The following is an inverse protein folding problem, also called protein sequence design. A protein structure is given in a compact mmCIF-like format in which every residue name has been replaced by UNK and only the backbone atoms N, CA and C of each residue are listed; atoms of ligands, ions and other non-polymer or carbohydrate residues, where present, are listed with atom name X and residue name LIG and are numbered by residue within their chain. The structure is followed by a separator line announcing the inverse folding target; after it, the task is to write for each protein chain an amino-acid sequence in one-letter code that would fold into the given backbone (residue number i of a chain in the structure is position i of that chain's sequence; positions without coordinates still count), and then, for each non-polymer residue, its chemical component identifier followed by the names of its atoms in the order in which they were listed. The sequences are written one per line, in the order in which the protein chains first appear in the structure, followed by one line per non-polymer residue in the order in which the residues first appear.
data_IF_216309822469
#
_entry.id   IF_216309822469
#
_cell.length_a   1.000
_cell.length_b   1.000
_cell.length_c   1.000
_cell.angle_alpha   90.00
_cell.angle_beta   90.00
_cell.angle_gamma   90.00
#
_symmetry.space_group_name_H-M   'P 1'
#
loop_
_entity.id
_entity.type
_entity.pdbx_description
1 polymer ?
#
# COMPACT_ATOMS: atom_id res chain seq x y z
N UNK A 1 8.03 21.09 -16.55
CA UNK A 1 6.91 20.20 -17.07
C UNK A 1 6.85 18.89 -16.86
N UNK A 2 6.60 18.66 -15.75
CA UNK A 2 6.57 17.11 -15.61
C UNK A 2 5.91 16.41 -14.68
N UNK A 3 4.42 17.50 -13.77
CA UNK A 3 3.54 16.95 -13.54
C UNK A 3 2.48 17.19 -13.87
N UNK A 4 2.21 17.29 -15.51
CA UNK A 4 0.94 17.53 -15.94
C UNK A 4 0.31 16.06 -15.86
N UNK A 5 1.15 14.66 -16.02
CA UNK A 5 0.63 12.90 -16.34
C UNK A 5 -0.08 12.92 -15.21
N UNK A 6 0.34 12.82 -13.83
CA UNK A 6 -0.79 13.06 -12.65
C UNK A 6 -2.15 13.28 -12.83
N UNK A 7 -2.35 14.77 -13.58
CA UNK A 7 -3.73 15.09 -13.84
C UNK A 7 -4.41 14.17 -14.89
N UNK A 8 -3.62 13.78 -16.14
CA UNK A 8 -4.12 13.64 -17.15
C UNK A 8 -4.15 12.18 -17.11
N UNK A 9 -3.63 11.35 -16.40
CA UNK A 9 -4.03 9.83 -16.16
C UNK A 9 -5.12 9.74 -15.59
N UNK A 10 -5.09 10.41 -14.40
CA UNK A 10 -6.70 10.74 -13.37
C UNK A 10 -7.72 10.73 -14.17
N UNK A 11 -7.50 12.13 -15.26
CA UNK A 11 -8.87 12.76 -15.95
C UNK A 11 -9.17 11.45 -16.84
N UNK A 12 -8.31 10.22 -17.85
CA UNK A 12 -8.72 9.49 -18.69
C UNK A 12 -9.19 8.29 -18.10
N UNK A 13 -8.71 8.37 -17.26
CA UNK A 13 -9.05 6.54 -16.37
C UNK A 13 -10.03 6.94 -15.17
N UNK A 14 -10.33 8.02 -14.62
CA UNK A 14 -10.95 7.76 -13.71
C UNK A 14 -12.18 8.90 -14.03
N UNK A 15 -12.74 9.09 -15.12
CA UNK A 15 -14.19 9.51 -14.83
C UNK A 15 -15.30 9.15 -14.32
N UNK A 16 -16.39 9.83 -14.06
CA UNK A 16 -17.80 9.71 -13.43
C UNK A 16 -18.69 8.81 -14.21
N UNK A 17 -17.99 8.24 -15.64
CA UNK A 17 -19.52 7.85 -16.12
C UNK A 17 -18.98 6.37 -16.06
N UNK A 18 -19.69 5.74 -15.99
CA UNK A 18 -19.99 4.55 -16.10
C UNK A 18 -20.04 3.70 -14.98
N UNK A 19 -20.44 4.02 -13.88
CA UNK A 19 -20.00 3.37 -12.52
C UNK A 19 -20.64 2.38 -11.96
N UNK A 20 -20.33 1.05 -12.27
CA UNK A 20 -21.00 0.03 -11.16
C UNK A 20 -20.83 0.23 -9.65
N UNK A 21 -22.18 0.19 -8.97
CA UNK A 21 -22.16 0.14 -7.64
C UNK A 21 -21.50 -1.09 -6.54
N UNK A 22 -20.92 -0.94 -5.84
CA UNK A 22 -20.26 -2.33 -4.86
C UNK A 22 -21.08 -2.96 -4.46
N UNK A 23 -20.53 -4.55 -4.96
CA UNK A 23 -21.34 -5.47 -4.23
C UNK A 23 -21.33 -6.24 -2.50
N UNK A 24 -19.59 -5.50 -2.42
CA UNK A 24 -19.40 -5.32 -0.49
C UNK A 24 -18.93 -6.77 -0.04
N UNK A 25 -18.17 -7.28 -1.07
CA UNK A 25 -16.98 -8.25 -0.80
C UNK A 25 -15.90 -8.17 -0.27
N UNK A 26 -15.76 -6.89 0.25
CA UNK A 26 -14.51 -7.19 1.18
C UNK A 26 -14.58 -6.91 2.89
N UNK A 27 -13.44 -7.46 3.13
CA UNK A 27 -13.27 -7.55 4.28
C UNK A 27 -12.76 -6.53 5.78
N UNK A 28 -12.38 -5.77 5.05
CA UNK A 28 -12.02 -4.01 5.63
C UNK A 28 -13.20 -3.26 4.98
N UNK A 29 -13.42 -2.39 6.42
CA UNK A 29 -14.60 -1.11 5.96
C UNK A 29 -14.16 0.02 6.18
N UNK A 30 -14.56 0.48 4.90
CA UNK A 30 -13.80 2.07 4.69
C UNK A 30 -14.94 3.03 4.71
N UNK A 31 -15.17 3.83 6.17
CA UNK A 31 -15.99 4.69 6.93
C UNK A 31 -15.80 5.98 6.57
N UNK A 32 -16.07 7.04 6.56
CA UNK A 32 -15.66 8.69 6.38
C UNK A 32 -17.12 9.57 6.52
N UNK A 33 -16.33 11.09 6.79
CA UNK A 33 -17.43 12.06 6.66
C UNK A 33 -17.20 12.69 5.21
N UNK A 34 -17.67 13.48 4.43
CA UNK A 34 -17.35 13.77 3.56
C UNK A 34 -17.77 15.33 3.25
N UNK A 35 -17.51 16.67 3.54
CA UNK A 35 -18.05 17.78 2.96
C UNK A 35 -18.83 17.91 1.86
N UNK A 36 -19.55 17.57 1.21
CA UNK A 36 -20.29 17.59 0.28
C UNK A 36 -21.34 18.69 -0.06
N UNK A 37 -21.26 19.52 -1.39
CA UNK A 37 -22.71 20.77 -1.24
C UNK A 37 -24.27 19.73 -1.61
N UNK A 38 -23.78 18.64 -1.71
CA UNK A 38 -25.42 17.53 -2.06
C UNK A 38 -25.05 16.27 -0.83
N UNK A 39 -26.30 16.36 -0.38
CA UNK A 39 -26.37 15.28 0.58
C UNK A 39 -26.55 13.51 0.11
N UNK A 40 -26.61 13.65 -1.17
CA UNK A 40 -25.98 12.00 -1.64
C UNK A 40 -24.81 11.86 -2.67
N UNK A 41 -24.01 12.71 -2.30
CA UNK A 41 -23.18 12.75 -3.67
C UNK A 41 -22.45 11.30 -3.83
N UNK A 42 -22.12 10.92 -5.29
CA UNK A 42 -21.04 9.79 -5.59
C UNK A 42 -19.76 9.84 -5.17
N UNK A 43 -19.65 8.52 -4.56
CA UNK A 43 -17.68 8.50 -4.13
C UNK A 43 -17.63 7.14 -4.82
N UNK A 44 -16.59 7.45 -5.42
CA UNK A 44 -15.75 6.46 -6.75
C UNK A 44 -14.52 6.23 -5.59
N UNK A 45 -14.63 5.00 -5.53
CA UNK A 45 -13.54 4.38 -4.66
C UNK A 45 -12.78 3.13 -5.78
N UNK A 46 -11.24 3.36 -5.24
CA UNK A 46 -10.60 2.08 -6.43
C UNK A 46 -8.94 1.95 -5.39
N UNK A 47 -8.85 0.79 -5.05
CA UNK A 47 -7.68 0.38 -4.37
C UNK A 47 -6.68 -1.01 -5.22
N UNK A 48 -5.46 -0.81 -4.73
CA UNK A 48 -4.96 -2.19 -6.05
C UNK A 48 -5.77 -3.86 -5.56
N UNK A 49 -4.94 -4.52 -6.24
CA UNK A 49 -5.02 -6.05 -5.83
C UNK A 49 -4.88 -6.61 -4.51
N UNK A 50 -5.41 -7.14 -3.74
CA UNK A 50 -4.80 -7.80 -2.71
C UNK A 50 -3.56 -8.68 -2.79
N UNK A 51 -2.60 -8.54 -1.90
CA UNK A 51 -1.33 -9.65 -2.15
C UNK A 51 -1.40 -10.93 -2.42
N UNK A 52 -0.81 -11.28 -2.90
CA UNK A 52 -0.56 -12.83 -3.57
C UNK A 52 0.37 -13.93 -2.61
N UNK A 53 -0.09 -14.39 -2.05
CA UNK A 53 0.23 -15.32 -0.32
C UNK A 53 0.46 -16.72 -1.26
N UNK A 54 1.82 -17.02 -1.80
CA UNK A 54 2.09 -18.45 -2.10
C UNK A 54 3.17 -18.86 -1.08
N UNK A 55 3.70 -20.13 -1.53
CA UNK A 55 4.52 -21.15 -0.53
C UNK A 55 5.71 -20.39 -0.50
N UNK A 56 6.31 -20.03 -1.35
CA UNK A 56 7.78 -19.59 -1.29
C UNK A 56 7.85 -18.31 -0.23
N UNK A 57 8.74 -17.53 0.11
CA UNK A 57 9.23 -16.46 0.88
C UNK A 57 9.44 -15.08 -0.39
N UNK A 58 10.24 -15.30 -1.46
CA UNK A 58 10.59 -15.05 -2.37
C UNK A 58 8.81 -14.60 -3.39
N UNK A 59 7.96 -15.11 -3.69
CA UNK A 59 7.31 -15.35 -4.62
C UNK A 59 5.61 -14.49 -4.14
N UNK A 60 5.78 -14.45 -2.43
CA UNK A 60 4.75 -14.04 -1.61
C UNK A 60 4.80 -12.86 -0.76
N UNK A 61 3.86 -11.92 -0.98
CA UNK A 61 3.32 -10.61 -0.73
C UNK A 61 3.97 -9.51 -1.47
N UNK A 62 4.74 -10.13 -2.62
CA UNK A 62 5.03 -8.67 -3.15
C UNK A 62 4.77 -7.62 -3.53
N UNK A 63 5.16 -6.48 -3.51
CA UNK A 63 4.44 -5.28 -4.09
C UNK A 63 4.73 -5.54 -5.66
N UNK A 64 3.56 -4.77 -6.03
CA UNK A 64 3.03 -5.13 -7.74
C UNK A 64 3.87 -3.83 -8.27
N UNK A 65 4.10 -4.35 -9.60
CA UNK A 65 5.61 -3.57 -10.15
C UNK A 65 5.18 -1.84 -10.90
N UNK A 66 3.89 -2.25 -11.04
CA UNK A 66 3.22 -0.90 -11.31
C UNK A 66 2.05 0.00 -11.07
N UNK A 67 1.57 1.10 -10.78
CA UNK A 67 0.19 1.20 -10.88
C UNK A 67 -0.78 0.40 -11.81
N UNK A 68 -0.53 0.23 -13.26
CA UNK A 68 -1.33 -0.27 -14.37
C UNK A 68 -1.99 -1.87 -13.61
N UNK A 69 -0.82 -2.30 -13.52
CA UNK A 69 -0.44 -4.12 -13.10
C UNK A 69 -1.31 -4.16 -11.40
N UNK A 70 -0.85 -2.90 -10.77
CA UNK A 70 -1.89 -3.12 -9.11
C UNK A 70 -3.27 -2.93 -9.65
N UNK A 71 -3.45 -1.98 -10.10
CA UNK A 71 -5.51 -2.11 -10.33
C UNK A 71 -5.79 -2.42 -11.72
N UNK A 72 -5.33 -3.59 -12.77
CA UNK A 72 -5.75 -3.90 -13.52
C UNK A 72 -6.99 -5.31 -13.01
N UNK A 73 -8.24 -5.59 -13.31
CA UNK A 73 -9.24 -6.02 -12.57
C UNK A 73 -9.26 -6.53 -11.35
N UNK A 74 -8.74 -5.20 -10.48
CA UNK A 74 -9.17 -5.27 -9.07
C UNK A 74 -10.58 -5.29 -8.34
N UNK A 75 -10.60 -6.20 -7.84
CA UNK A 75 -11.96 -5.99 -7.19
C UNK A 75 -12.41 -4.74 -6.18
N UNK A 76 -10.96 -4.76 -5.75
CA UNK A 76 -11.44 -3.13 -5.12
C UNK A 76 -11.89 -1.90 -5.91
N UNK A 77 -12.28 -1.79 -6.60
CA UNK A 77 -12.96 -0.79 -7.20
C UNK A 77 -14.65 -0.93 -7.08
N UNK A 78 -15.16 0.39 -6.81
CA UNK A 78 -16.56 0.70 -7.33
C UNK A 78 -17.02 1.73 -6.44
N UNK A 79 -18.08 2.18 -6.79
CA UNK A 79 -18.92 3.88 -5.69
C UNK A 79 -20.01 3.16 -5.11
N UNK A 80 -19.99 4.26 -4.18
CA UNK A 80 -21.07 4.16 -3.06
C UNK A 80 -21.44 5.78 -2.77
N UNK A 81 -23.14 5.40 -2.62
CA UNK A 81 -23.41 6.91 -2.50
C UNK A 81 -23.30 7.46 -1.26
N UNK A 82 -23.11 8.64 -0.71
CA UNK A 82 -23.12 8.91 0.67
C UNK A 82 -24.53 8.94 1.15
N UNK A 83 -24.96 8.82 2.41
CA UNK A 83 -25.92 9.48 3.07
C UNK A 83 -25.76 10.41 4.23
N UNK A 84 -25.94 11.54 3.68
CA UNK A 84 -26.04 12.50 4.44
C UNK A 84 -24.81 12.84 5.02
N UNK A 85 -23.39 12.78 3.81
CA UNK A 85 -22.30 13.07 4.11
C UNK A 85 -21.58 11.78 4.82
N UNK A 86 -22.16 10.85 4.72
CA UNK A 86 -21.38 9.61 5.23
C UNK A 86 -21.56 8.52 4.22
N UNK A 87 -20.45 7.81 4.15
CA UNK A 87 -19.92 6.99 3.27
C UNK A 87 -19.58 5.61 3.77
N UNK A 88 -19.89 4.20 3.56
CA UNK A 88 -19.02 3.46 3.79
C UNK A 88 -19.12 2.11 2.50
N UNK A 89 -18.12 1.77 2.60
CA UNK A 89 -17.66 0.65 1.41
C UNK A 89 -16.51 -0.58 2.38
N UNK A 90 -16.70 -1.45 1.16
CA UNK A 90 -15.79 -2.99 1.91
C UNK A 90 -14.94 -3.04 0.67
N UNK A 91 -14.13 -3.41 0.81
CA UNK A 91 -12.08 -3.78 0.42
C UNK A 91 -11.55 -5.31 0.85
N UNK A 92 -10.70 -5.82 -0.38
CA UNK A 92 -10.05 -6.61 0.36
C UNK A 92 -9.03 -5.94 0.50
N UNK A 93 -7.62 -6.42 1.67
CA UNK A 93 -6.41 -5.06 1.89
C UNK A 93 -6.29 -5.04 0.85
N UNK A 94 -5.65 -3.58 -0.13
CA UNK A 94 -4.98 -3.97 -0.96
C UNK A 94 -3.15 -4.12 -0.73
N UNK A 95 -2.78 -4.57 -1.52
CA UNK A 95 -1.47 -4.40 -1.66
C UNK A 95 -0.43 -2.98 -1.93
N UNK A 96 0.95 -3.35 -1.56
CA UNK A 96 1.73 -1.78 -1.94
C UNK A 96 1.80 -2.69 -3.84
N UNK A 97 2.81 -1.11 -4.32
CA UNK A 97 3.07 -1.43 -5.74
C UNK A 97 3.78 0.15 -5.55
N UNK A 98 4.60 -0.12 -6.92
CA UNK A 98 5.79 0.99 -7.34
C UNK A 98 5.06 2.00 -8.13
N UNK A 99 5.66 3.35 -8.41
CA UNK A 99 5.32 4.40 -9.16
C UNK A 99 6.70 4.72 -10.00
N UNK A 100 6.83 5.52 -10.78
CA UNK A 100 8.03 6.15 -11.08
C UNK A 100 9.18 4.89 -11.63
N UNK A 101 8.98 4.06 -12.74
CA UNK A 101 9.75 2.86 -12.83
C UNK A 101 10.46 1.80 -11.94
N UNK A 102 9.51 1.82 -10.56
CA UNK A 102 10.17 1.47 -9.78
C UNK A 102 10.54 1.83 -8.38
N UNK A 103 11.00 3.64 -8.31
CA UNK A 103 11.93 4.10 -7.67
C UNK A 103 10.57 4.38 -6.95
N UNK A 104 9.37 4.67 -6.57
CA UNK A 104 8.50 5.63 -5.82
C UNK A 104 7.63 3.83 -5.52
N UNK A 105 7.78 3.76 -3.38
CA UNK A 105 7.32 2.68 -3.23
C UNK A 105 5.37 3.10 -2.73
N UNK A 106 4.50 2.76 -2.85
CA UNK A 106 3.37 2.92 -2.64
C UNK A 106 2.90 1.97 -1.78
N UNK A 107 2.69 2.51 -0.03
CA UNK A 107 1.60 1.95 0.39
C UNK A 107 0.41 1.23 0.57
N UNK A 108 0.02 0.73 1.10
CA UNK A 108 -1.49 0.00 1.13
C UNK A 108 -2.52 0.97 1.02
N UNK A 109 -2.95 1.81 -0.10
CA UNK A 109 -3.81 2.37 0.05
C UNK A 109 -5.29 2.76 -0.67
N UNK A 110 -6.39 3.51 -0.29
CA UNK A 110 -7.88 3.08 -1.05
C UNK A 110 -7.49 4.65 -1.76
N UNK A 111 -7.48 5.01 -2.78
CA UNK A 111 -7.86 6.26 -3.81
C UNK A 111 -9.50 6.39 -3.50
N UNK A 112 -9.77 7.82 -3.30
CA UNK A 112 -11.62 8.09 -3.15
C UNK A 112 -11.70 9.41 -3.98
N UNK A 113 -12.78 9.50 -5.32
CA UNK A 113 -13.21 10.50 -5.75
C UNK A 113 -14.62 10.89 -5.63
N UNK A 114 -15.04 12.19 -5.01
CA UNK A 114 -16.08 12.99 -5.29
C UNK A 114 -16.21 13.24 -6.36
N UNK A 115 -18.00 12.44 -7.26
CA UNK A 115 -18.33 12.89 -8.37
C UNK A 115 -19.57 13.84 -7.62
N UNK A 116 -19.34 15.22 -7.91
CA UNK A 116 -20.21 16.34 -7.77
C UNK A 116 -20.17 17.23 -9.20
N UNK A 117 -21.50 17.20 -9.83
CA UNK A 117 -21.69 18.73 -10.16
C UNK A 117 -21.07 20.07 -9.63
N UNK A 118 -19.38 20.12 -10.68
CA UNK A 118 -18.66 21.51 -10.52
C UNK A 118 -18.10 21.27 -9.12
N UNK A 119 -18.07 19.93 -8.87
CA UNK A 119 -17.28 19.48 -7.55
C UNK A 119 -15.75 19.71 -8.34
N UNK A 120 -14.40 19.81 -6.97
CA UNK A 120 -13.06 19.39 -7.41
C UNK A 120 -12.55 17.77 -7.87
N UNK A 121 -12.01 17.96 -8.93
CA UNK A 121 -11.44 16.84 -9.54
C UNK A 121 -10.61 16.08 -8.31
N UNK A 122 -10.27 16.64 -7.10
CA UNK A 122 -9.54 16.30 -6.20
C UNK A 122 -9.60 14.64 -5.59
N UNK A 123 -8.03 13.77 -5.89
CA UNK A 123 -8.18 12.26 -5.50
C UNK A 123 -8.12 12.27 -3.99
N UNK A 124 -8.14 11.81 -2.99
CA UNK A 124 -8.21 11.64 -1.73
C UNK A 124 -7.53 10.20 -1.41
N UNK A 125 -6.31 10.68 -1.17
CA UNK A 125 -5.67 9.18 -0.57
C UNK A 125 -6.31 8.49 1.30
N UNK A 126 -6.18 7.33 1.39
CA UNK A 126 -6.79 7.00 2.30
C UNK A 126 -5.53 5.50 2.18
N UNK A 127 -4.43 5.48 3.55
CA UNK A 127 -3.28 4.67 3.90
C UNK A 127 -4.18 3.96 4.58
N UNK A 128 -4.55 2.56 4.51
CA UNK A 128 -5.07 1.28 5.60
C UNK A 128 -4.04 0.73 6.55
N UNK A 129 -2.71 1.13 6.09
CA UNK A 129 -1.51 0.48 7.10
C UNK A 129 -0.50 0.13 5.82
N UNK A 130 0.81 -0.34 6.45
CA UNK A 130 1.98 -0.61 5.71
C UNK A 130 1.73 -2.04 4.95
N UNK A 131 2.85 -2.05 4.04
CA UNK A 131 3.02 -3.06 3.36
C UNK A 131 3.66 -4.20 4.23
N UNK A 132 3.56 -5.16 3.45
CA UNK A 132 4.24 -6.42 4.28
C UNK A 132 5.62 -6.56 4.09
N UNK A 133 6.33 -6.71 5.32
CA UNK A 133 7.88 -6.10 5.53
C UNK A 133 8.88 -7.04 4.86
N UNK A 134 9.82 -6.63 4.64
CA UNK A 134 10.94 -7.21 4.06
C UNK A 134 10.88 -7.80 2.07
N UNK A 135 9.45 -7.09 1.71
CA UNK A 135 9.34 -7.19 0.35
C UNK A 135 9.77 -6.17 -0.22
N UNK A 136 10.10 -5.40 -0.19
CA UNK A 136 10.55 -4.07 -1.29
C UNK A 136 11.91 -4.74 -1.89
N UNK A 137 11.90 -4.30 -3.37
CA UNK A 137 12.55 -4.31 -4.02
C UNK A 137 14.08 -3.52 -3.75
N UNK A 138 13.65 -2.53 -2.92
CA UNK A 138 15.08 -1.81 -2.55
C UNK A 138 15.09 -2.07 -1.18
N UNK A 139 16.14 -1.78 -0.45
CA UNK A 139 16.19 -1.47 0.99
C UNK A 139 15.09 -0.49 1.23
N UNK A 140 14.98 -0.71 2.85
CA UNK A 140 13.68 0.62 3.36
C UNK A 140 13.83 1.61 3.31
N UNK A 141 13.61 2.35 3.36
CA UNK A 141 13.75 3.84 3.11
C UNK A 141 14.21 4.29 4.41
N UNK A 142 15.33 5.29 4.51
CA UNK A 142 16.10 6.04 5.49
C UNK A 142 15.03 6.39 6.05
N UNK A 143 13.58 6.20 7.13
CA UNK A 143 13.66 6.74 7.86
C UNK A 143 14.44 6.52 9.29
N UNK A 144 13.84 7.85 10.26
CA UNK A 144 14.78 8.38 11.39
C UNK A 144 15.02 7.06 12.75
N UNK A 145 14.08 5.73 12.23
CA UNK A 145 14.41 4.37 13.23
C UNK A 145 14.54 3.48 12.17
N UNK A 146 14.96 3.27 10.74
CA UNK A 146 15.21 2.24 9.95
C UNK A 146 16.64 2.15 9.75
N UNK A 147 17.69 1.39 9.94
CA UNK A 147 18.76 0.51 9.43
C UNK A 147 18.75 0.95 8.14
N UNK A 148 18.56 1.68 6.91
CA UNK A 148 19.18 1.72 5.44
C UNK A 148 20.25 1.69 5.41
N UNK A 149 20.32 0.94 4.02
CA UNK A 149 21.78 0.95 3.90
C UNK A 149 22.06 2.39 3.09
N UNK A 150 23.21 2.63 4.28
CA UNK A 150 23.91 4.60 4.05
C UNK A 150 25.56 4.52 3.54
N UNK A 151 25.98 3.27 4.05
CA UNK A 151 27.01 2.84 3.65
C UNK A 151 27.62 1.27 3.66
N UNK A 152 28.50 0.88 2.91
CA UNK A 152 29.33 -0.49 2.86
C UNK A 152 29.52 -1.43 4.16
N UNK A 153 29.29 -0.24 4.97
CA UNK A 153 29.66 -0.70 6.94
C UNK A 153 28.23 -1.29 6.94
N UNK A 154 26.93 -1.13 6.01
CA UNK A 154 25.75 -1.96 6.81
C UNK A 154 25.84 -3.20 7.13
N UNK A 155 26.95 -4.04 6.39
CA UNK A 155 26.96 -5.68 6.76
C UNK A 155 27.94 -5.66 8.17
N UNK A 156 28.10 -4.23 8.69
CA UNK A 156 29.26 -4.86 9.67
C UNK A 156 28.69 -4.88 11.13
N UNK A 157 28.75 -5.28 12.15
CA UNK A 157 28.26 -5.62 13.90
C UNK A 157 28.44 -6.95 14.16
N UNK A 158 28.70 -8.10 12.88
CA UNK A 158 28.73 -9.41 13.49
C UNK A 158 29.52 -9.83 14.50
N UNK A 159 30.40 -9.23 14.75
CA UNK A 159 31.12 -9.10 15.58
C UNK A 159 30.75 -9.12 17.21
N UNK A 160 29.68 -8.27 17.33
CA UNK A 160 28.92 -7.44 18.48
C UNK A 160 27.88 -8.31 18.64
N UNK A 161 27.46 -9.82 18.53
CA UNK A 161 26.04 -10.16 18.54
C UNK A 161 26.97 -11.50 19.23
N UNK A 162 26.11 -12.19 20.18
CA UNK A 162 26.31 -12.44 21.31
C UNK A 162 26.36 -13.67 20.28
N UNK A 163 27.10 -14.87 21.19
CA UNK A 163 27.22 -16.53 20.98
C UNK A 163 25.94 -16.68 21.16
N UNK A 164 25.55 -17.81 20.02
CA UNK A 164 23.74 -18.31 20.00
C UNK A 164 23.69 -19.45 19.69
N UNK A 165 22.38 -20.38 20.17
CA UNK A 165 21.73 -21.70 19.52
C UNK A 165 21.89 -21.75 18.19
N UNK A 166 21.81 -22.70 17.58
CA UNK A 166 20.90 -22.62 16.07
C UNK A 166 19.42 -22.28 16.32
N UNK A 167 18.60 -22.70 17.48
CA UNK A 167 17.15 -22.81 17.47
C UNK A 167 17.07 -21.12 17.79
N UNK A 168 17.92 -20.02 18.91
CA UNK A 168 17.55 -19.02 19.19
C UNK A 168 18.01 -18.09 17.61
N UNK A 169 19.05 -18.52 16.82
CA UNK A 169 19.25 -18.09 15.50
C UNK A 169 18.01 -17.88 14.69
N UNK A 170 17.32 -18.70 14.73
CA UNK A 170 16.17 -19.13 13.71
C UNK A 170 15.16 -18.36 14.20
N UNK A 171 14.67 -18.15 15.47
CA UNK A 171 14.08 -17.40 16.42
C UNK A 171 13.70 -15.92 16.19
N UNK A 172 15.26 -15.81 16.75
CA UNK A 172 15.80 -14.22 16.51
C UNK A 172 15.67 -14.00 15.14
N UNK A 173 15.82 -14.65 14.04
CA UNK A 173 15.80 -14.67 12.56
C UNK A 173 14.49 -14.35 11.57
N UNK A 174 13.70 -14.80 12.41
CA UNK A 174 12.26 -14.94 12.24
C UNK A 174 11.22 -13.88 11.47
N UNK A 175 10.39 -13.54 10.93
CA UNK A 175 10.00 -12.64 10.34
C UNK A 175 9.12 -11.89 11.03
N UNK A 176 8.93 -10.50 11.54
CA UNK A 176 6.99 -10.44 12.12
C UNK A 176 6.21 -10.35 11.46
N UNK A 177 5.31 -11.00 12.59
CA UNK A 177 4.23 -11.54 12.50
C UNK A 177 2.86 -10.42 11.89
N UNK A 178 3.52 -9.16 12.24
CA UNK A 178 2.53 -8.21 12.01
C UNK A 178 3.23 -7.29 11.11
N UNK A 179 2.61 -6.64 10.19
CA UNK A 179 3.08 -6.49 9.00
C UNK A 179 3.86 -4.36 9.34
N UNK A 180 4.73 -4.87 10.46
CA UNK A 180 5.43 -3.16 11.20
C UNK A 180 7.00 -3.92 10.68
N UNK A 181 7.62 -2.81 9.63
CA UNK A 181 8.50 -2.83 9.42
C UNK A 181 10.20 -2.46 10.54
N UNK A 182 10.70 -3.34 11.10
CA UNK A 182 11.03 -3.47 12.17
C UNK A 182 12.53 -2.51 12.04
N UNK A 183 13.16 -1.57 13.09
CA UNK A 183 13.95 -0.65 13.41
C UNK A 183 15.19 -0.95 12.72
N UNK A 184 15.97 -2.32 13.24
CA UNK A 184 16.88 -3.07 12.26
C UNK A 184 16.34 -4.07 11.52
N UNK A 185 16.88 -3.81 10.34
CA UNK A 185 16.47 -4.74 9.41
C UNK A 185 16.96 -6.09 9.46
N UNK A 186 17.87 -5.94 9.97
CA UNK A 186 19.10 -7.54 9.85
C UNK A 186 18.41 -7.66 11.72
N UNK A 187 18.21 -7.14 12.66
CA UNK A 187 17.41 -7.43 13.92
C UNK A 187 18.76 -7.56 14.54
N UNK A 188 18.45 -9.14 14.84
CA UNK A 188 19.61 -9.85 15.87
C UNK A 188 19.98 -11.30 14.82
N UNK A 189 18.98 -10.91 13.45
CA UNK A 189 19.81 -11.75 12.56
C UNK A 189 21.16 -11.64 11.85
N UNK A 190 21.87 -12.48 11.64
CA UNK A 190 23.39 -12.68 11.21
C UNK A 190 23.34 -11.86 9.55
N UNK A 191 23.76 -10.70 9.33
CA UNK A 191 24.11 -9.78 7.88
C UNK A 191 24.67 -11.26 7.13
N UNK A 192 23.84 -11.41 6.07
CA UNK A 192 24.45 -12.41 5.16
C UNK A 192 25.18 -11.28 3.97
N UNK A 193 26.51 -11.84 4.05
CA UNK A 193 27.34 -11.21 2.71
C UNK A 193 26.82 -11.94 1.39
#
# INVERSE_FOLDING_TARGET
MCDNWKNDYSKEHHSCDGIVLDSGEGEYIVKGHINTKTPNATIMFWAANPPTYTTSYTGSGLPYPSADIAYENTPNRGAVKSNGGHFEFRVRYPNAYYMGLGSVYVEPCVHIKICEEGGDNKIHRIALGNGIPFRMLTYPPSLENTAARKSPMFYSGRSELPMRTQEQLLRESGYPESNVMPQNFWGKAVPHE
#
